data_IF_567371070224
#
_entry.id   IF_567371070224
#
_cell.length_a   1.000
_cell.length_b   1.000
_cell.length_c   1.000
_cell.angle_alpha   90.00
_cell.angle_beta   90.00
_cell.angle_gamma   90.00
#
_symmetry.space_group_name_H-M   'P 1'
#
loop_
_entity.id
_entity.type
_entity.pdbx_description
1 polymer ?
#
# COMPACT_ATOMS: atom_id res chain seq x y z
N UNK A 1 -7.72 17.47 -11.38
CA UNK A 1 -8.46 16.93 -10.76
C UNK A 1 -8.58 15.65 -10.97
N UNK A 2 -8.57 14.76 -10.02
CA UNK A 2 -8.86 12.94 -10.36
C UNK A 2 -10.13 12.70 -9.99
N UNK A 3 -10.66 12.19 -11.77
CA UNK A 3 -12.32 11.92 -11.54
C UNK A 3 -12.84 10.02 -11.31
N UNK A 4 -11.32 9.43 -11.26
CA UNK A 4 -11.76 7.94 -11.36
C UNK A 4 -9.79 7.21 -11.07
N UNK A 5 -10.10 6.38 -10.37
CA UNK A 5 -8.84 6.02 -9.79
C UNK A 5 -9.30 4.38 -10.03
N UNK A 6 -8.62 4.12 -10.54
CA UNK A 6 -8.11 2.36 -11.09
C UNK A 6 -7.00 1.79 -10.26
N UNK A 7 -6.74 0.46 -9.60
CA UNK A 7 -5.58 -0.26 -9.53
C UNK A 7 -5.54 -1.45 -9.79
N UNK A 8 -4.79 -1.84 -10.55
CA UNK A 8 -4.52 -2.54 -11.40
C UNK A 8 -3.82 -3.80 -10.91
N UNK A 9 -3.22 -5.11 -10.64
CA UNK A 9 -1.98 -5.94 -9.56
C UNK A 9 -1.76 -6.66 -10.51
N UNK A 10 -0.76 -7.36 -10.47
CA UNK A 10 -0.02 -8.96 -10.72
C UNK A 10 -0.26 -9.48 -9.92
N UNK A 11 -0.22 -11.15 -10.28
CA UNK A 11 -0.95 -12.23 -9.84
C UNK A 11 -0.12 -12.63 -8.69
N UNK A 12 1.34 -12.04 -8.50
CA UNK A 12 2.50 -12.24 -7.70
C UNK A 12 2.23 -11.35 -6.17
N UNK A 13 1.32 -10.39 -6.47
CA UNK A 13 1.27 -9.04 -5.28
C UNK A 13 0.85 -9.66 -3.67
N UNK A 14 0.22 -10.82 -3.78
CA UNK A 14 -0.32 -11.11 -2.46
C UNK A 14 0.98 -12.12 -2.15
N UNK A 15 1.59 -12.65 -2.25
CA UNK A 15 2.98 -13.30 -2.28
C UNK A 15 4.07 -12.00 -1.85
N UNK A 16 4.12 -10.59 -2.98
CA UNK A 16 5.41 -10.17 -2.42
C UNK A 16 4.90 -9.08 -1.25
N UNK A 17 3.37 -8.64 -1.15
CA UNK A 17 2.83 -7.92 0.29
C UNK A 17 3.34 -9.10 1.38
N UNK A 18 2.90 -10.65 1.48
CA UNK A 18 3.15 -11.44 2.74
C UNK A 18 4.95 -11.56 2.79
N UNK A 19 5.54 -11.39 1.76
CA UNK A 19 7.17 -11.20 2.09
C UNK A 19 7.73 -9.97 2.84
N UNK A 20 7.00 -8.83 2.25
CA UNK A 20 6.92 -7.48 2.64
C UNK A 20 6.77 -7.41 4.25
N UNK A 21 5.77 -7.82 4.67
CA UNK A 21 5.02 -7.94 6.12
C UNK A 21 6.03 -8.63 6.87
N UNK A 22 6.21 -10.39 6.04
CA UNK A 22 7.23 -10.87 7.31
C UNK A 22 8.55 -10.10 7.50
N UNK A 23 9.25 -9.65 6.67
CA UNK A 23 10.81 -8.78 6.13
C UNK A 23 10.66 -7.51 7.37
N UNK A 24 9.76 -6.70 7.42
CA UNK A 24 9.81 -6.00 8.33
C UNK A 24 9.30 -6.19 9.71
N UNK A 25 8.40 -6.85 9.80
CA UNK A 25 7.81 -7.39 11.14
C UNK A 25 9.44 -8.21 11.71
N UNK A 26 10.28 -8.81 10.93
CA UNK A 26 11.32 -9.47 11.83
C UNK A 26 12.20 -8.50 12.29
N UNK A 27 12.02 -6.90 11.77
CA UNK A 27 13.36 -6.03 11.84
C UNK A 27 12.90 -5.10 12.81
N UNK A 28 11.74 -5.06 13.67
CA UNK A 28 11.03 -3.96 14.51
C UNK A 28 10.74 -4.54 15.66
N UNK A 29 10.98 -4.44 16.74
CA UNK A 29 9.51 -4.90 17.63
C UNK A 29 8.83 -4.44 18.13
N UNK A 30 7.79 -5.16 17.07
CA UNK A 30 6.51 -5.42 16.92
C UNK A 30 5.27 -6.41 17.07
N UNK A 31 4.55 -6.15 17.43
CA UNK A 31 3.52 -7.45 18.65
C UNK A 31 2.76 -7.78 17.25
N UNK A 32 1.64 -7.18 16.42
CA UNK A 32 1.13 -7.47 15.08
C UNK A 32 0.84 -6.07 14.06
N UNK A 33 1.03 -6.91 13.01
CA UNK A 33 0.88 -6.26 11.72
C UNK A 33 -0.53 -6.58 10.84
N UNK A 34 -0.59 -5.64 10.27
CA UNK A 34 -1.68 -5.70 9.12
C UNK A 34 -1.80 -4.56 8.22
N UNK A 35 -1.70 -5.58 6.72
CA UNK A 35 -1.38 -4.56 5.79
C UNK A 35 -2.36 -4.98 4.99
N UNK A 36 -3.31 -4.01 4.26
CA UNK A 36 -4.28 -4.33 2.86
C UNK A 36 -4.10 -3.41 1.91
N UNK A 37 -4.56 -3.41 0.95
CA UNK A 37 -4.27 -3.05 -0.47
C UNK A 37 -5.57 -3.43 -0.88
N UNK A 38 -6.19 -2.59 -1.49
CA UNK A 38 -7.36 -2.79 -2.33
C UNK A 38 -6.54 -2.64 -3.58
N UNK A 39 -7.45 -2.84 -4.83
CA UNK A 39 -7.31 -3.04 -6.43
C UNK A 39 -8.61 -2.89 -6.92
N UNK A 40 -8.33 -3.00 -8.32
CA UNK A 40 -10.04 -2.41 -8.56
C UNK A 40 -10.48 -0.61 -8.95
N UNK A 41 -11.96 -0.48 -9.03
CA UNK A 41 -12.05 0.80 -9.57
C UNK A 41 -12.41 1.28 -7.77
N UNK A 42 -11.79 2.59 -7.77
CA UNK A 42 -11.62 2.64 -6.09
C UNK A 42 -12.61 4.61 -6.43
N UNK A 43 -13.80 4.54 -5.47
CA UNK A 43 -14.03 6.21 -5.63
C UNK A 43 -13.00 7.36 -5.02
N UNK A 44 -13.25 8.37 -4.99
CA UNK A 44 -12.48 9.21 -4.43
C UNK A 44 -13.14 9.56 -3.04
N UNK A 45 -11.91 9.63 -2.38
CA UNK A 45 -12.50 9.96 -0.63
C UNK A 45 -11.73 7.89 0.07
N UNK A 46 -12.39 7.16 -0.69
CA UNK A 46 -12.22 5.45 -0.28
C UNK A 46 -10.76 5.49 -0.09
N UNK A 47 -10.52 4.71 1.17
CA UNK A 47 -9.29 4.10 1.51
C UNK A 47 -8.97 3.12 0.71
N UNK A 48 -7.67 3.15 0.02
CA UNK A 48 -6.88 2.51 -1.29
C UNK A 48 -6.22 1.47 -0.18
N UNK A 49 -5.52 1.73 0.97
CA UNK A 49 -3.92 1.11 1.20
C UNK A 49 -4.58 1.67 2.81
N UNK A 50 -4.30 0.45 3.77
CA UNK A 50 -3.91 0.82 5.46
C UNK A 50 -3.43 -0.20 5.87
N UNK A 51 -2.46 0.21 6.85
CA UNK A 51 -1.24 0.04 7.56
C UNK A 51 -1.92 -0.17 8.87
N UNK A 52 -1.74 -0.83 9.56
CA UNK A 52 -1.99 -1.18 11.14
C UNK A 52 -0.92 -1.87 12.24
N UNK A 53 0.06 -1.40 12.82
CA UNK A 53 1.04 -1.78 13.31
C UNK A 53 0.54 -1.44 15.07
N UNK A 54 1.14 -2.38 15.95
CA UNK A 54 0.74 -2.49 17.16
C UNK A 54 2.13 -3.22 18.11
N UNK A 55 3.03 -2.29 19.15
CA UNK A 55 4.03 -2.54 19.57
C UNK A 55 3.83 -1.84 21.48
N UNK A 56 4.94 -2.92 21.84
CA UNK A 56 4.94 -2.10 23.51
C UNK A 56 5.11 -0.80 23.83
N UNK A 57 6.11 -0.12 22.25
CA UNK A 57 6.51 1.62 22.34
C UNK A 57 6.17 1.78 21.05
N UNK A 58 5.83 2.99 21.00
CA UNK A 58 5.03 4.01 20.29
C UNK A 58 6.41 3.69 18.80
N UNK A 59 7.21 4.10 19.30
CA UNK A 59 8.90 4.19 18.58
C UNK A 59 8.63 2.76 16.88
N UNK A 60 8.96 1.82 18.10
CA UNK A 60 9.04 0.93 17.33
C UNK A 60 7.77 0.55 16.09
N UNK A 61 6.34 0.92 16.60
CA UNK A 61 5.37 0.85 16.05
C UNK A 61 5.06 2.09 14.35
N UNK A 62 5.98 3.06 14.70
CA UNK A 62 5.64 4.29 13.77
C UNK A 62 7.18 3.74 12.96
N UNK A 63 8.09 3.80 13.52
CA UNK A 63 9.34 2.81 12.58
C UNK A 63 9.00 1.67 11.75
N UNK A 64 8.07 1.20 12.01
CA UNK A 64 7.76 -0.32 11.23
C UNK A 64 6.73 0.05 10.08
N UNK A 65 6.03 1.28 11.08
CA UNK A 65 4.62 1.41 10.06
C UNK A 65 5.25 2.47 8.90
N UNK A 66 6.24 3.41 8.71
CA UNK A 66 7.07 3.91 7.79
C UNK A 66 7.28 2.87 7.14
N UNK A 67 8.21 2.10 7.87
CA UNK A 67 8.76 0.81 6.70
C UNK A 67 7.61 0.24 5.59
N UNK A 68 6.82 0.18 6.30
CA UNK A 68 5.89 -1.13 6.13
C UNK A 68 5.52 -0.07 4.05
N UNK A 69 5.07 1.02 4.86
CA UNK A 69 4.14 2.20 3.54
C UNK A 69 5.58 2.51 2.37
N UNK A 70 6.21 2.78 2.85
CA UNK A 70 7.38 2.97 2.34
C UNK A 70 7.79 1.41 0.99
N UNK A 71 8.45 0.55 1.73
CA UNK A 71 8.04 -0.84 0.88
C UNK A 71 7.62 -1.08 -0.31
N UNK A 72 6.13 -1.36 0.31
CA UNK A 72 5.04 -1.45 -0.35
C UNK A 72 5.42 -0.20 -1.44
N UNK A 73 5.17 0.46 -1.05
CA UNK A 73 5.07 1.91 -2.26
C UNK A 73 5.82 1.22 -3.14
N UNK A 74 7.13 0.74 -2.89
CA UNK A 74 8.46 0.73 -3.57
C UNK A 74 8.49 -0.55 -4.34
N UNK A 75 7.63 -1.77 -4.11
CA UNK A 75 8.04 -3.39 -4.08
C UNK A 75 6.56 -3.99 -5.04
N UNK A 76 5.74 -3.51 -4.22
CA UNK A 76 4.64 -4.14 -4.61
C UNK A 76 3.96 -3.84 -6.20
N UNK A 77 4.15 -4.91 -6.78
CA UNK A 77 3.66 -4.90 -8.59
C UNK A 77 2.03 -4.74 -8.58
N UNK A 78 2.01 -3.46 -7.95
CA UNK A 78 0.51 -2.62 -8.67
C UNK A 78 0.48 -0.99 -9.53
N UNK A 79 0.15 -1.23 -10.31
CA UNK A 79 -0.16 0.16 -11.37
C UNK A 79 -1.78 1.08 -10.87
N UNK A 80 -1.27 2.58 -10.78
CA UNK A 80 -2.62 3.35 -10.67
C UNK A 80 -2.61 4.04 -11.99
N UNK A 81 -3.93 3.91 -12.16
CA UNK A 81 -4.19 4.42 -14.00
C UNK A 81 -5.16 5.03 -12.50
N UNK A 82 -5.21 6.83 -13.19
CA UNK A 82 -6.26 7.95 -12.64
C UNK A 82 -6.77 9.04 -14.29
N UNK A 83 -7.62 8.92 -14.16
CA UNK A 83 -8.79 9.62 -15.00
C UNK A 83 -9.04 10.79 -14.20
N UNK A 84 -8.44 12.05 -15.14
CA UNK A 84 -8.82 13.48 -14.89
C UNK A 84 -10.09 13.97 -15.49
N UNK A 85 -10.76 15.31 -14.78
CA UNK A 85 -12.29 15.93 -14.97
C UNK A 85 -11.93 15.95 -16.03
N UNK A 86 -10.79 16.88 -16.57
CA UNK A 86 -10.55 16.89 -17.79
C UNK A 86 -10.64 15.53 -19.43
N UNK A 87 -10.70 14.73 -18.82
CA UNK A 87 -10.83 12.96 -19.89
C UNK A 87 -9.46 12.46 -20.20
N UNK A 88 -8.33 13.61 -19.99
CA UNK A 88 -6.91 13.14 -19.61
C UNK A 88 -6.79 12.00 -18.52
N UNK A 89 -5.53 11.23 -18.98
CA UNK A 89 -5.02 10.10 -18.03
C UNK A 89 -3.94 9.82 -17.36
N UNK A 90 -3.46 8.97 -16.77
CA UNK A 90 -1.97 8.93 -16.19
C UNK A 90 -1.98 7.61 -15.84
N UNK A 91 -0.90 6.33 -16.01
CA UNK A 91 -0.34 5.50 -15.47
C UNK A 91 0.62 5.86 -14.79
N UNK A 92 0.65 5.42 -13.27
CA UNK A 92 1.43 5.44 -12.31
C UNK A 92 2.04 4.32 -11.85
N UNK A 93 3.18 3.81 -12.22
CA UNK A 93 3.94 2.58 -11.52
C UNK A 93 4.23 2.60 -10.16
N UNK A 94 3.81 1.58 -9.40
CA UNK A 94 4.19 1.59 -7.94
C UNK A 94 3.40 2.22 -7.20
N UNK A 95 2.27 2.62 -6.87
CA UNK A 95 1.22 3.55 -6.22
C UNK A 95 1.51 3.30 -4.83
#
# INVERSE_FOLDING_TARGET
>A
DVSTLTYEIHPSAQDVLTSIVAEVSARYAVNDVAVAHRYGDIAIGECAFAVAVSADHREAAFDACSALVNTVKEKLPIWKHQVFADGSDQWVNFA
#
